data_IF_564010627319
#
_entry.id   IF_564010627319
#
_cell.length_a   1.000
_cell.length_b   1.000
_cell.length_c   1.000
_cell.angle_alpha   90.00
_cell.angle_beta   90.00
_cell.angle_gamma   90.00
#
_symmetry.space_group_name_H-M   'P 1'
#
loop_
_entity.id
_entity.type
_entity.pdbx_description
1 polymer ?
#
# COMPACT_ATOMS: atom_id res chain seq x y z
N UNK A 1 -5.38 10.39 4.51
CA UNK A 1 -4.36 11.42 4.14
C UNK A 1 -4.14 11.36 2.77
N UNK A 2 -2.92 11.59 2.30
CA UNK A 2 -2.34 12.02 1.31
C UNK A 2 -1.02 11.17 0.74
N UNK A 3 -0.34 10.71 -0.50
CA UNK A 3 0.55 10.27 -0.41
C UNK A 3 1.73 10.52 0.52
N UNK A 4 1.92 11.99 0.19
CA UNK A 4 3.56 12.59 0.64
C UNK A 4 3.13 12.66 2.43
N UNK A 5 1.63 12.92 2.87
CA UNK A 5 1.84 12.54 4.18
C UNK A 5 2.30 11.30 4.65
N UNK A 6 1.79 9.60 3.82
CA UNK A 6 2.06 8.42 4.41
C UNK A 6 3.38 8.51 4.13
N UNK A 7 4.45 8.96 3.02
CA UNK A 7 6.02 8.67 2.70
C UNK A 7 6.30 9.78 3.95
N UNK A 8 5.95 10.71 4.98
CA UNK A 8 6.38 11.13 5.45
C UNK A 8 6.53 10.57 7.12
N UNK A 9 5.37 10.03 7.34
CA UNK A 9 4.78 9.43 8.46
C UNK A 9 6.15 7.97 8.30
N UNK A 10 6.27 7.39 7.24
CA UNK A 10 7.03 6.24 7.13
C UNK A 10 8.31 6.79 7.15
N UNK A 11 8.90 7.60 6.73
CA UNK A 11 10.37 8.00 6.93
C UNK A 11 10.58 8.28 8.74
N UNK A 12 9.53 9.52 9.69
CA UNK A 12 9.55 9.79 10.65
C UNK A 12 9.82 8.39 11.72
N UNK A 13 9.42 7.58 11.70
CA UNK A 13 8.95 6.13 12.17
C UNK A 13 10.19 4.94 11.41
N UNK A 14 9.97 4.73 10.49
CA UNK A 14 11.19 3.54 10.03
C UNK A 14 12.34 4.00 9.14
N UNK A 15 12.57 5.19 9.31
CA UNK A 15 13.43 5.97 8.15
C UNK A 15 13.71 5.55 6.66
N UNK A 16 12.65 4.94 6.79
CA UNK A 16 12.71 3.96 4.91
C UNK A 16 12.14 5.98 4.22
N UNK A 17 12.90 5.62 3.19
CA UNK A 17 12.73 6.59 1.76
C UNK A 17 11.89 5.60 0.46
N UNK A 18 10.93 6.39 0.14
CA UNK A 18 10.42 5.78 -1.16
C UNK A 18 11.29 5.59 -1.81
N UNK A 19 11.58 4.08 -2.45
CA UNK A 19 12.37 3.53 -3.66
C UNK A 19 11.44 3.60 -4.97
N UNK A 20 11.80 3.65 -5.95
CA UNK A 20 11.33 3.90 -7.57
C UNK A 20 11.82 3.41 -8.89
N UNK A 21 11.69 1.61 -8.04
CA UNK A 21 12.32 0.79 -8.75
C UNK A 21 11.79 0.50 -10.91
N UNK A 22 11.03 1.41 -11.34
CA UNK A 22 10.44 1.16 -12.55
C UNK A 22 11.27 2.63 -13.12
N UNK A 23 11.55 2.20 -14.32
CA UNK A 23 11.97 3.61 -15.08
C UNK A 23 10.66 3.92 -15.97
N UNK A 24 9.25 3.54 -16.36
CA UNK A 24 8.92 3.63 -17.15
C UNK A 24 7.71 4.94 -16.06
N UNK A 25 7.51 4.04 -14.94
CA UNK A 25 6.20 4.49 -13.97
C UNK A 25 7.22 5.28 -12.65
N UNK A 26 7.77 6.60 -13.09
CA UNK A 26 8.54 7.19 -11.94
C UNK A 26 7.48 7.89 -10.68
N UNK A 27 6.48 7.46 -10.94
CA UNK A 27 5.09 8.08 -10.00
C UNK A 27 5.18 6.72 -9.19
N UNK A 28 5.27 5.32 -9.19
CA UNK A 28 5.06 4.22 -8.77
C UNK A 28 6.45 3.60 -7.64
N UNK A 29 6.36 4.05 -6.27
CA UNK A 29 6.74 3.75 -5.45
C UNK A 29 7.38 2.37 -4.68
N UNK A 30 8.27 1.72 -4.17
CA UNK A 30 8.04 0.94 -3.15
C UNK A 30 8.80 1.65 -1.90
N UNK A 31 8.14 0.58 -0.93
CA UNK A 31 8.35 1.00 1.04
C UNK A 31 9.41 -0.59 0.46
N UNK A 32 10.57 -0.39 1.12
CA UNK A 32 11.84 -1.38 1.49
C UNK A 32 11.99 -1.69 2.35
N UNK A 33 12.67 -2.66 2.98
CA UNK A 33 13.43 -2.21 4.25
C UNK A 33 15.11 -2.36 3.73
N UNK A 34 15.92 -1.46 4.58
CA UNK A 34 17.07 -0.71 4.37
C UNK A 34 17.88 -1.63 4.16
N UNK A 35 18.01 -3.20 5.13
CA UNK A 35 19.15 -4.18 4.43
C UNK A 35 18.23 -5.13 3.75
N UNK A 36 17.51 -5.68 3.75
CA UNK A 36 17.33 -7.11 3.11
C UNK A 36 16.32 -6.74 2.20
N UNK A 37 15.85 -5.38 1.63
CA UNK A 37 15.48 -4.56 0.85
C UNK A 37 13.67 -5.76 0.11
N UNK A 38 13.51 -6.02 1.06
CA UNK A 38 12.02 -6.95 1.05
C UNK A 38 11.14 -5.56 1.11
N UNK A 39 10.06 -5.51 0.34
CA UNK A 39 9.11 -5.00 0.28
C UNK A 39 7.68 -4.88 1.28
N UNK A 40 8.05 -3.91 1.73
CA UNK A 40 6.55 -4.12 2.84
C UNK A 40 5.41 -3.08 2.41
N UNK A 41 5.47 -2.16 1.62
CA UNK A 41 4.39 -1.33 0.96
C UNK A 41 4.92 -1.18 -0.75
N UNK A 42 3.59 -0.34 -1.16
CA UNK A 42 3.81 -0.54 -2.83
C UNK A 42 2.77 0.26 -2.55
N UNK A 43 3.05 1.79 -3.64
CA UNK A 43 2.55 2.95 -3.32
C UNK A 43 2.59 3.40 -4.86
N UNK A 44 0.86 3.16 -5.77
CA UNK A 44 1.15 3.62 -6.81
C UNK A 44 -0.29 4.29 -7.13
N UNK A 45 -0.26 5.51 -8.78
CA UNK A 45 -1.71 6.21 -8.99
C UNK A 45 -1.76 5.24 -10.41
N UNK A 46 -2.93 4.67 -9.74
CA UNK A 46 -3.57 3.88 -11.38
C UNK A 46 -5.35 4.76 -11.23
N UNK A 47 -5.79 4.38 -12.32
CA UNK A 47 -7.58 4.68 -13.05
C UNK A 47 -8.25 3.44 -12.00
N UNK A 48 -8.88 4.18 -11.33
CA UNK A 48 -9.85 3.17 -10.39
C UNK A 48 -10.67 2.26 -11.00
N UNK A 49 -10.90 2.79 -12.39
CA UNK A 49 -11.30 0.83 -13.51
C UNK A 49 -10.35 -0.17 -13.18
N UNK A 50 -8.81 0.31 -13.26
CA UNK A 50 -8.04 -0.98 -13.18
C UNK A 50 -7.89 -1.74 -11.75
N UNK A 51 -8.86 -1.09 -10.92
CA UNK A 51 -9.25 -1.50 -9.74
C UNK A 51 -10.42 -2.27 -9.49
N UNK A 52 -11.38 -2.44 -10.84
CA UNK A 52 -12.61 -2.91 -11.02
C UNK A 52 -13.73 -1.80 -10.43
N UNK A 53 -13.16 -0.56 -10.16
CA UNK A 53 -14.14 0.30 -9.47
C UNK A 53 -14.96 1.17 -11.12
N UNK A 54 -16.45 1.48 -10.99
CA UNK A 54 -16.88 2.21 -11.92
C UNK A 54 -16.09 3.88 -11.89
N UNK A 55 -14.99 3.95 -12.08
CA UNK A 55 -14.55 5.19 -12.24
C UNK A 55 -13.26 4.98 -13.23
N UNK A 56 -12.94 6.31 -14.08
CA UNK A 56 -11.65 6.81 -14.40
C UNK A 56 -10.49 7.93 -14.09
N UNK A 57 -11.29 8.12 -12.40
CA UNK A 57 -10.19 8.25 -11.50
C UNK A 57 -9.42 8.04 -11.29
N UNK A 58 -7.79 8.82 -11.57
CA UNK A 58 -6.35 8.46 -10.89
C UNK A 58 -6.59 8.27 -9.62
N UNK A 59 -6.30 7.47 -8.82
CA UNK A 59 -6.05 7.25 -7.03
C UNK A 59 -5.10 6.88 -6.41
N UNK A 60 -4.23 7.14 -6.10
CA UNK A 60 -3.65 6.67 -4.85
C UNK A 60 -3.51 5.41 -3.79
N UNK A 61 -2.66 4.39 -4.28
CA UNK A 61 -3.19 3.14 -3.87
C UNK A 61 -2.03 2.93 -2.77
N UNK A 62 -2.44 2.14 -1.75
CA UNK A 62 -1.15 1.45 -1.20
C UNK A 62 -1.66 0.00 -0.67
N UNK A 63 -0.50 -1.08 -1.40
CA UNK A 63 -1.02 -2.33 -1.45
C UNK A 63 0.40 -2.74 -0.15
N UNK A 64 -0.12 -3.53 1.09
CA UNK A 64 0.55 -3.65 2.23
C UNK A 64 0.19 -5.73 2.13
N UNK A 65 1.18 -5.82 3.01
CA UNK A 65 1.27 -7.25 3.29
C UNK A 65 0.37 -7.67 4.53
N UNK A 66 -0.63 -8.59 4.50
CA UNK A 66 -1.52 -8.98 5.82
C UNK A 66 -1.43 -10.52 6.00
N UNK A 67 -1.29 -10.81 7.27
CA UNK A 67 -2.05 -11.66 7.57
C UNK A 67 -2.61 -12.74 6.31
N UNK A 68 -2.88 -14.16 5.79
CA UNK A 68 -3.77 -14.75 5.51
C UNK A 68 -5.20 -14.76 6.19
N UNK A 69 -4.79 -14.66 7.23
CA UNK A 69 -6.43 -14.48 7.88
C UNK A 69 -7.36 -13.59 8.22
N UNK A 70 -6.53 -12.25 7.89
CA UNK A 70 -6.89 -10.66 8.14
C UNK A 70 -7.96 -10.17 6.30
N UNK A 71 -7.21 -11.00 5.49
CA UNK A 71 -7.79 -10.82 4.11
C UNK A 71 -9.43 -10.21 4.12
N UNK A 72 -9.94 -11.11 4.47
CA UNK A 72 -11.42 -11.33 4.21
C UNK A 72 -11.94 -10.47 5.26
N UNK A 73 -11.52 -9.90 6.26
CA UNK A 73 -12.00 -8.96 7.20
C UNK A 73 -11.56 -7.82 7.02
N UNK A 74 -10.58 -7.66 6.29
CA UNK A 74 -9.81 -6.51 6.11
C UNK A 74 -10.63 -5.61 5.01
N UNK A 75 -11.26 -6.82 4.16
CA UNK A 75 -11.78 -6.51 2.71
C UNK A 75 -13.42 -6.20 2.31
N UNK A 76 -13.57 -6.11 3.93
CA UNK A 76 -15.13 -5.71 4.66
C UNK A 76 -15.33 -3.86 4.45
N UNK A 77 -13.90 -3.67 4.96
CA UNK A 77 -13.95 -1.96 5.09
C UNK A 77 -13.92 -1.52 3.62
N UNK A 78 -15.08 -0.46 3.53
CA UNK A 78 -14.63 0.54 2.64
C UNK A 78 -13.55 1.03 2.36
N UNK A 79 -12.88 0.87 1.01
CA UNK A 79 -11.83 1.39 0.71
C UNK A 79 -10.27 0.15 0.46
N UNK A 80 -10.79 -1.05 1.26
CA UNK A 80 -9.79 -1.95 1.09
C UNK A 80 -10.29 -2.79 -0.09
N UNK A 81 -9.14 -3.41 -0.95
CA UNK A 81 -9.89 -4.00 -2.18
C UNK A 81 -8.57 -5.37 -2.10
N UNK A 82 -9.25 -6.16 -2.97
CA UNK A 82 -8.42 -7.44 -3.37
C UNK A 82 -6.93 -6.83 -3.95
N UNK A 83 -5.41 -7.60 -3.63
CA UNK A 83 -4.34 -7.03 -4.12
C UNK A 83 -3.99 -6.74 -5.36
N UNK A 84 -3.81 -5.51 -6.04
CA UNK A 84 -3.44 -5.39 -6.89
C UNK A 84 -2.22 -5.81 -7.35
N UNK A 85 -1.92 -6.53 -8.61
CA UNK A 85 -0.61 -6.89 -9.10
C UNK A 85 0.03 -7.88 -7.92
N UNK A 86 -0.10 -7.87 -6.73
CA UNK A 86 0.83 -9.14 -5.44
C UNK A 86 -0.56 -10.03 -5.26
N UNK A 87 0.11 -10.99 -4.46
CA UNK A 87 -0.46 -11.83 -3.78
C UNK A 87 -1.43 -11.95 -3.31
N UNK A 88 -2.90 -12.30 -3.26
CA UNK A 88 -4.40 -11.48 -2.79
C UNK A 88 -4.62 -12.79 -1.63
N UNK A 89 -3.16 -13.81 -1.46
CA UNK A 89 -3.71 -14.52 -0.14
C UNK A 89 -2.93 -13.67 0.89
N UNK A 90 -2.03 -12.75 0.52
CA UNK A 90 -1.14 -12.26 1.52
C UNK A 90 -0.91 -10.64 1.40
N UNK A 91 -1.78 -10.20 0.50
CA UNK A 91 -1.94 -8.58 0.08
C UNK A 91 -3.25 -7.58 0.06
N UNK A 92 -3.35 -6.64 0.30
CA UNK A 92 -4.41 -6.36 0.39
C UNK A 92 -3.78 -4.53 -0.40
N UNK A 93 -5.20 -4.23 -1.08
CA UNK A 93 -4.93 -2.95 -2.09
C UNK A 93 -5.74 -2.07 -1.14
N UNK A 94 -5.26 -0.83 -0.95
CA UNK A 94 -5.98 0.56 0.08
C UNK A 94 -5.96 1.43 -0.71
N UNK A 95 -6.96 2.10 -0.63
CA UNK A 95 -7.44 3.38 -1.27
C UNK A 95 -6.93 4.39 -0.30
N UNK A 96 -5.99 5.11 -0.58
CA UNK A 96 -5.02 6.01 0.81
C UNK A 96 -5.93 7.30 0.88
N UNK A 97 -6.81 7.58 -0.05
CA UNK A 97 -8.00 8.80 0.18
C UNK A 97 -9.00 8.07 1.19
N UNK A 98 -9.77 6.96 1.17
CA UNK A 98 -10.72 6.73 1.18
C UNK A 98 -10.87 5.53 2.98
N UNK A 99 -9.26 5.31 3.31
CA UNK A 99 -9.48 4.81 4.69
C UNK A 99 -8.88 5.59 5.39
N UNK A 100 -9.33 5.23 6.83
CA UNK A 100 -8.66 6.37 7.91
C UNK A 100 -6.98 5.99 8.37
N UNK A 101 -6.25 7.19 8.63
CA UNK A 101 -4.77 7.25 8.82
C UNK A 101 -4.43 6.15 9.70
N UNK A 102 -5.21 6.10 10.78
CA UNK A 102 -4.68 5.04 12.12
C UNK A 102 -4.90 3.70 11.04
N UNK A 103 -5.59 3.41 10.50
CA UNK A 103 -5.80 1.99 9.68
C UNK A 103 -4.55 1.82 8.72
N UNK A 104 -4.45 2.49 8.19
CA UNK A 104 -3.30 2.92 7.13
C UNK A 104 -1.63 2.52 7.85
N UNK A 105 -1.84 3.42 8.75
CA UNK A 105 -0.61 3.02 9.62
C UNK A 105 -0.23 2.27 10.12
N UNK A 106 -1.36 1.65 10.60
CA UNK A 106 -1.33 0.21 11.56
C UNK A 106 -1.24 -1.13 10.54
N UNK A 107 -1.95 -1.14 9.35
CA UNK A 107 -1.69 -2.05 8.37
C UNK A 107 0.10 -1.84 7.44
N UNK A 108 0.51 -0.55 7.62
CA UNK A 108 1.87 -0.18 7.56
C UNK A 108 2.89 -1.19 8.61
N UNK A 109 2.70 -0.71 9.75
CA UNK A 109 3.19 -1.29 10.59
C UNK A 109 3.57 -3.05 10.82
N UNK A 110 2.07 -3.72 10.53
CA UNK A 110 1.95 -5.77 10.16
C UNK A 110 2.30 -5.49 9.24
N UNK A 111 2.37 -5.28 7.78
CA UNK A 111 3.41 -5.49 7.09
C UNK A 111 4.76 -5.54 6.79
N UNK A 112 5.41 -4.57 7.61
CA UNK A 112 6.53 -4.10 8.24
C UNK A 112 7.08 -5.26 9.28
N UNK A 113 6.10 -5.76 10.21
CA UNK A 113 6.69 -6.64 11.19
C UNK A 113 6.41 -8.27 9.89
N UNK A 114 5.64 -8.52 9.07
CA UNK A 114 5.86 -9.55 8.06
C UNK A 114 6.29 -9.46 7.31
N UNK A 115 7.32 -8.79 7.17
CA UNK A 115 8.81 -8.63 6.00
C UNK A 115 9.78 -8.14 6.72
N UNK A 116 11.02 -9.68 6.89
CA UNK A 116 11.83 -9.15 7.84
C UNK A 116 13.45 -9.20 6.63
#
# INVERSE_FOLDING_TARGET
MKREALFAAVFDKYQVEPDYPWDKFKDYAVLRHRYKRKWFGVVLSISAAKLGLESDEIVDILNVKVMPGAVGSLRMQPGILPAYHMNKEHWVTVLIDKVADELILGLIDESFGLTR
#
